data_IF_387307009262
#
_entry.id   IF_387307009262
#
_cell.length_a   1.000
_cell.length_b   1.000
_cell.length_c   1.000
_cell.angle_alpha   90.00
_cell.angle_beta   90.00
_cell.angle_gamma   90.00
#
_symmetry.space_group_name_H-M   'P 1'
#
loop_
_entity.id
_entity.type
_entity.pdbx_description
1 polymer ?
#
# COMPACT_ATOMS: atom_id res chain seq x y z
N UNK A 1 -6.35 -2.70 -22.82
CA UNK A 1 -5.85 -1.63 -21.81
C UNK A 1 -5.89 -2.82 -20.62
N UNK A 2 -4.57 -2.88 -19.41
CA UNK A 2 -4.45 -4.17 -18.80
C UNK A 2 -4.38 -2.74 -17.22
N UNK A 3 -5.84 -3.43 -16.83
CA UNK A 3 -6.30 -2.66 -15.35
C UNK A 3 -4.66 -3.00 -13.99
N UNK A 4 -4.28 -2.22 -14.28
CA UNK A 4 -2.59 -2.55 -13.12
C UNK A 4 -3.40 -2.33 -12.06
N UNK A 5 -4.26 -3.08 -11.15
CA UNK A 5 -5.12 -3.36 -9.96
C UNK A 5 -3.67 -3.72 -8.92
N UNK A 6 -3.50 -1.80 -8.33
CA UNK A 6 -2.27 -2.12 -7.43
C UNK A 6 -2.50 -2.88 -6.09
N UNK A 7 -3.87 -3.13 -5.66
CA UNK A 7 -4.44 -3.86 -4.88
C UNK A 7 -4.72 -5.22 -5.79
N UNK A 8 -4.17 -5.78 -4.84
CA UNK A 8 -4.27 -7.76 -5.51
C UNK A 8 -5.37 -8.61 -4.31
N UNK A 9 -5.27 -8.44 -3.31
CA UNK A 9 -6.38 -9.62 -2.42
C UNK A 9 -6.33 -8.78 -1.03
N UNK A 10 -7.01 -9.35 -0.48
CA UNK A 10 -7.32 -9.72 1.38
C UNK A 10 -7.15 -10.92 1.60
N UNK A 11 -6.33 -11.12 2.67
CA UNK A 11 -6.26 -12.50 3.48
C UNK A 11 -6.14 -12.71 4.70
N UNK A 12 -6.43 -13.37 5.55
CA UNK A 12 -6.64 -13.77 7.02
C UNK A 12 -5.42 -14.69 7.14
N UNK A 13 -4.34 -14.19 8.19
CA UNK A 13 -3.55 -14.93 8.68
C UNK A 13 -3.66 -15.28 10.39
N UNK A 14 -3.69 -17.23 10.77
CA UNK A 14 -3.62 -16.83 11.97
C UNK A 14 -2.55 -16.44 13.07
N UNK A 15 -2.60 -16.32 13.62
CA UNK A 15 -1.16 -15.39 14.88
C UNK A 15 -1.75 -16.36 16.15
N UNK A 16 -0.75 -17.03 16.99
CA UNK A 16 -0.47 -17.27 17.93
C UNK A 16 -0.21 -16.73 19.07
N UNK A 17 -0.93 -16.25 20.25
CA UNK A 17 -0.34 -15.13 21.45
C UNK A 17 -0.35 -15.79 22.65
N UNK A 18 0.55 -15.39 23.53
CA UNK A 18 0.78 -15.43 25.21
C UNK A 18 0.42 -14.35 25.41
N UNK A 19 -0.75 -15.10 26.45
CA UNK A 19 -0.81 -14.18 27.59
C UNK A 19 -0.59 -14.21 28.86
N UNK A 20 0.19 -13.74 30.23
CA UNK A 20 0.64 -14.14 31.35
C UNK A 20 -0.82 -13.63 32.37
N UNK A 21 -1.75 -14.55 32.87
CA UNK A 21 -2.62 -14.06 34.01
C UNK A 21 -1.94 -13.06 35.16
N UNK A 22 -2.84 -13.23 35.86
CA UNK A 22 -2.83 -12.17 36.86
C UNK A 22 -1.91 -12.62 38.26
N UNK A 23 -2.14 -14.13 38.07
CA UNK A 23 -1.84 -14.78 39.24
C UNK A 23 -0.08 -15.58 38.44
N UNK A 24 0.35 -15.25 37.32
CA UNK A 24 1.45 -15.85 36.74
C UNK A 24 1.28 -17.06 35.80
N UNK A 25 -0.10 -17.55 35.91
CA UNK A 25 -0.25 -18.42 34.35
C UNK A 25 -0.54 -17.99 33.18
N UNK A 26 0.41 -18.88 32.42
CA UNK A 26 0.13 -18.49 30.64
C UNK A 26 -1.02 -18.99 29.88
N UNK A 27 -1.42 -18.25 29.26
CA UNK A 27 -2.54 -18.61 28.36
C UNK A 27 -2.14 -18.49 27.32
N UNK A 28 -2.33 -19.27 26.23
CA UNK A 28 -2.11 -19.61 24.59
C UNK A 28 -3.38 -19.19 24.19
N UNK A 29 -3.58 -18.43 22.89
CA UNK A 29 -4.90 -17.92 22.65
C UNK A 29 -4.25 -17.50 21.41
N UNK A 30 -5.31 -17.83 20.22
CA UNK A 30 -5.12 -17.84 18.57
C UNK A 30 -6.22 -16.29 18.41
N UNK A 31 -5.15 -15.37 17.31
CA UNK A 31 -6.23 -14.44 16.87
C UNK A 31 -6.31 -14.33 15.41
N UNK A 32 -6.70 -14.04 14.57
CA UNK A 32 -6.55 -13.44 13.17
C UNK A 32 -6.08 -12.23 12.84
N UNK A 33 -5.33 -12.00 12.27
CA UNK A 33 -5.09 -10.60 11.61
C UNK A 33 -5.01 -11.00 10.15
N UNK A 34 -5.67 -9.56 9.56
CA UNK A 34 -6.25 -9.78 8.36
C UNK A 34 -4.71 -8.84 7.57
N UNK A 35 -4.45 -9.17 6.26
CA UNK A 35 -3.13 -9.01 5.78
C UNK A 35 -4.09 -8.34 4.07
N UNK A 36 -3.21 -7.70 3.31
CA UNK A 36 -3.58 -7.19 2.45
C UNK A 36 -2.12 -7.02 1.40
N UNK A 37 -2.48 -8.15 0.11
CA UNK A 37 -1.83 -8.22 -0.84
C UNK A 37 -1.65 -7.06 -2.28
N UNK A 38 0.06 -6.13 -2.01
CA UNK A 38 -0.20 -5.09 -3.16
C UNK A 38 0.85 -5.60 -4.06
N UNK A 39 1.01 -5.00 -4.96
CA UNK A 39 2.01 -4.95 -6.02
C UNK A 39 2.73 -3.37 -5.87
N UNK A 40 3.63 -3.08 -6.02
CA UNK A 40 4.77 -2.34 -5.76
C UNK A 40 4.93 -0.92 -6.99
N UNK A 41 4.39 0.64 -6.69
CA UNK A 41 4.06 1.19 -7.68
C UNK A 41 5.87 1.66 -8.47
N UNK A 42 6.54 1.55 -7.58
CA UNK A 42 8.34 1.90 -7.77
C UNK A 42 8.79 0.49 -8.57
N UNK A 43 8.77 -0.83 -8.20
CA UNK A 43 9.41 -1.89 -8.98
C UNK A 43 8.71 -2.92 -8.85
N UNK A 44 7.63 -2.97 -9.10
CA UNK A 44 6.27 -4.12 -9.58
C UNK A 44 5.98 -5.25 -8.75
N UNK A 45 7.36 -5.64 -7.74
CA UNK A 45 7.32 -6.52 -6.67
C UNK A 45 5.70 -6.73 -6.08
N UNK A 46 5.59 -7.81 -5.74
CA UNK A 46 4.58 -8.00 -4.68
C UNK A 46 4.63 -8.24 -3.40
N UNK A 47 4.42 -7.60 -2.47
CA UNK A 47 4.79 -7.62 -1.14
C UNK A 47 3.14 -7.31 -0.16
N UNK A 48 3.32 -7.88 0.96
CA UNK A 48 2.16 -7.86 1.67
C UNK A 48 2.18 -6.77 3.37
N UNK A 49 0.95 -6.21 3.62
CA UNK A 49 0.71 -5.26 4.70
C UNK A 49 -0.65 -5.43 5.98
N UNK A 50 -0.08 -5.26 7.51
CA UNK A 50 -1.16 -5.69 7.88
C UNK A 50 -2.40 -4.52 7.64
N UNK A 51 -3.74 -5.16 7.16
CA UNK A 51 -4.76 -3.77 7.79
C UNK A 51 -4.58 -2.86 8.24
N UNK A 52 -4.72 -3.75 9.16
CA UNK A 52 -4.52 -2.86 10.79
C UNK A 52 -3.82 -1.27 10.57
N UNK A 53 -2.75 -1.65 9.63
CA UNK A 53 -1.23 -0.30 9.93
C UNK A 53 -2.10 0.66 8.52
N UNK A 54 -3.31 0.37 7.97
CA UNK A 54 -3.49 1.51 6.84
C UNK A 54 -4.53 1.83 7.31
N UNK A 55 -4.84 3.62 6.68
CA UNK A 55 -5.94 3.65 6.62
C UNK A 55 -6.91 3.20 5.32
N UNK A 56 -8.30 3.01 5.88
CA UNK A 56 -9.26 1.94 5.14
C UNK A 56 -9.62 2.72 3.46
N UNK A 57 -9.48 4.15 3.70
CA UNK A 57 -9.38 5.07 2.31
C UNK A 57 -7.99 5.23 1.57
N UNK A 58 -7.16 4.03 1.83
CA UNK A 58 -6.03 4.20 1.36
C UNK A 58 -5.90 2.54 0.42
N UNK A 59 -6.49 2.12 0.78
CA UNK A 59 -6.67 0.88 -0.40
C UNK A 59 -7.56 0.82 -1.36
N UNK A 60 -7.02 1.78 -1.97
CA UNK A 60 -7.59 1.84 -3.78
C UNK A 60 -6.56 2.14 -4.57
N UNK A 61 -6.62 1.94 -5.63
CA UNK A 61 -5.66 2.36 -6.82
C UNK A 61 -5.14 3.53 -6.96
N UNK A 62 -5.85 4.90 -6.38
CA UNK A 62 -5.71 6.35 -6.33
C UNK A 62 -4.82 6.24 -5.30
N UNK A 63 -4.00 5.63 -4.65
CA UNK A 63 -3.27 6.03 -3.63
C UNK A 63 -1.88 5.08 -4.40
N UNK A 64 -0.34 4.85 -4.24
CA UNK A 64 0.31 4.91 -4.36
C UNK A 64 0.88 4.11 -3.28
N UNK A 65 1.39 2.67 -3.37
CA UNK A 65 1.60 1.56 -3.09
C UNK A 65 3.48 1.21 -2.86
N UNK A 66 3.80 1.68 -1.39
CA UNK A 66 5.26 1.51 -2.25
C UNK A 66 5.72 0.11 -1.11
N UNK A 67 6.88 -0.75 -2.03
CA UNK A 67 7.07 -1.62 -1.01
C UNK A 67 8.03 -1.10 0.42
N UNK A 68 8.67 -1.81 1.29
CA UNK A 68 9.39 -1.06 1.76
C UNK A 68 11.35 -0.99 1.43
N UNK A 69 11.51 -1.68 0.60
CA UNK A 69 12.51 -2.02 -0.14
C UNK A 69 12.79 -0.80 -0.99
N UNK A 70 12.04 -0.09 -1.18
CA UNK A 70 11.97 0.80 -2.09
C UNK A 70 12.00 1.95 -1.16
N UNK A 71 12.57 3.18 -1.79
CA UNK A 71 12.51 4.58 -0.86
C UNK A 71 11.24 5.51 -1.21
N UNK A 72 10.40 4.88 -0.78
CA UNK A 72 8.75 6.27 -0.65
C UNK A 72 9.26 7.72 -0.42
N UNK A 73 9.99 7.69 0.21
CA UNK A 73 10.19 9.43 0.13
C UNK A 73 10.89 10.00 -1.43
N UNK A 74 12.19 9.31 -1.39
CA UNK A 74 12.26 9.98 -2.86
C UNK A 74 11.18 9.63 -4.19
N UNK A 75 10.20 8.24 -3.79
CA UNK A 75 9.40 7.85 -4.92
C UNK A 75 8.23 9.24 -4.76
N UNK A 76 7.99 9.71 -3.26
CA UNK A 76 6.68 10.64 -2.98
C UNK A 76 7.31 11.90 -3.53
N UNK A 77 8.56 12.27 -3.37
CA UNK A 77 8.98 13.49 -3.86
C UNK A 77 9.04 13.17 -5.14
N UNK A 78 9.62 12.67 -5.91
CA UNK A 78 9.59 12.19 -7.81
C UNK A 78 8.10 12.63 -8.15
N UNK A 79 6.92 12.15 -7.50
CA UNK A 79 5.74 11.80 -8.32
C UNK A 79 5.25 13.46 -7.91
N UNK A 80 5.66 14.39 -6.75
CA UNK A 80 5.39 15.08 -6.43
C UNK A 80 5.64 16.41 -7.82
N UNK A 81 6.75 16.13 -7.65
CA UNK A 81 7.87 17.08 -8.77
C UNK A 81 7.23 16.83 -10.32
N UNK A 82 7.10 15.31 -10.64
CA UNK A 82 6.19 15.61 -11.95
C UNK A 82 4.88 15.85 -12.10
N UNK A 83 4.34 15.74 -10.96
CA UNK A 83 2.96 16.55 -10.62
C UNK A 83 2.93 18.03 -10.88
N UNK A 84 4.06 18.75 -10.65
CA UNK A 84 4.08 19.84 -10.51
C UNK A 84 4.61 20.19 -12.05
N UNK A 85 5.26 19.47 -12.93
CA UNK A 85 5.94 19.78 -14.33
C UNK A 85 4.54 19.42 -15.27
N UNK A 86 3.33 19.28 -14.81
CA UNK A 86 2.14 19.27 -15.55
C UNK A 86 2.00 20.42 -15.58
N UNK A 87 2.02 21.55 -14.63
CA UNK A 87 1.73 22.73 -15.16
C UNK A 87 2.56 23.91 -16.25
N UNK A 88 3.66 23.35 -16.63
CA UNK A 88 4.14 23.40 -17.49
C UNK A 88 4.17 23.03 -18.72
N UNK A 89 2.68 22.13 -18.93
CA UNK A 89 2.41 21.40 -20.37
C UNK A 89 1.94 23.17 -21.05
N UNK A 90 2.61 22.83 -22.56
CA UNK A 90 1.59 23.96 -23.58
C UNK A 90 0.02 23.36 -23.72
N UNK A 91 -0.64 24.38 -24.07
CA UNK A 91 -1.91 24.38 -23.93
C UNK A 91 -2.45 23.90 -25.29
N UNK A 92 -1.73 23.64 -26.03
CA UNK A 92 -1.34 22.55 -27.35
C UNK A 92 -1.16 21.26 -27.01
N UNK A 93 -0.93 20.74 -25.94
CA UNK A 93 -0.82 19.77 -25.66
C UNK A 93 -1.92 18.32 -26.10
N UNK A 94 -1.51 17.54 -25.93
CA UNK A 94 -2.34 16.44 -27.09
C UNK A 94 -2.76 15.53 -25.72
N UNK A 95 -2.33 15.60 -24.60
CA UNK A 95 -2.52 14.66 -23.59
C UNK A 95 -3.94 14.61 -23.01
N UNK A 96 -4.66 13.70 -22.85
CA UNK A 96 -6.04 13.57 -22.44
C UNK A 96 -6.11 14.05 -20.99
N UNK A 97 -7.00 14.48 -20.40
CA UNK A 97 -7.51 15.08 -19.23
C UNK A 97 -7.30 14.35 -17.83
N UNK A 98 -7.52 12.96 -18.29
CA UNK A 98 -7.59 11.29 -17.72
C UNK A 98 -5.90 11.12 -17.48
N UNK A 99 -4.83 11.71 -17.83
CA UNK A 99 -3.68 10.84 -17.91
C UNK A 99 -2.72 12.12 -17.49
N UNK A 100 -3.06 13.45 -17.38
CA UNK A 100 -2.57 14.68 -16.87
C UNK A 100 -2.41 14.47 -15.28
#
# INVERSE_FOLDING_TARGET
MLNIVMFLKEFKKETRHTRSSKLGKTHKYNRFQTFVLLRCDSCDTEFTRPRGSMDPKRLNNNYFHVCSNCDAKKFAQKKGVEKKQVWNLSASSTMPIGKL
#
